data_IF_437638112066
#
_entry.id   IF_437638112066
#
_cell.length_a   1.000
_cell.length_b   1.000
_cell.length_c   1.000
_cell.angle_alpha   90.00
_cell.angle_beta   90.00
_cell.angle_gamma   90.00
#
_symmetry.space_group_name_H-M   'P 1'
#
loop_
_entity.id
_entity.type
_entity.pdbx_description
1 polymer ?
#
# COMPACT_ATOMS: atom_id res chain seq x y z
N UNK A 1 -19.94 12.20 -28.62
CA UNK A 1 -19.50 11.27 -27.09
C UNK A 1 -19.01 10.38 -27.21
N UNK A 2 -17.17 10.29 -27.45
CA UNK A 2 -16.44 9.39 -27.15
C UNK A 2 -15.72 8.81 -25.47
N UNK A 3 -16.39 8.37 -25.19
CA UNK A 3 -16.20 7.78 -23.94
C UNK A 3 -14.49 7.22 -23.63
N UNK A 4 -14.27 7.89 -22.71
CA UNK A 4 -12.44 7.80 -22.20
C UNK A 4 -12.75 6.41 -21.38
N UNK A 5 -12.60 5.15 -22.32
CA UNK A 5 -12.03 4.22 -21.94
C UNK A 5 -10.63 3.81 -22.06
N UNK A 6 -10.25 4.14 -20.53
CA UNK A 6 -8.87 3.30 -20.29
C UNK A 6 -7.57 3.60 -20.66
N UNK A 7 -7.46 5.18 -20.48
CA UNK A 7 -6.15 5.68 -19.82
C UNK A 7 -5.04 5.03 -18.81
N UNK A 8 -5.53 4.45 -17.68
CA UNK A 8 -5.10 3.82 -16.58
C UNK A 8 -3.37 3.02 -16.50
N UNK A 9 -3.33 2.57 -17.68
CA UNK A 9 -2.42 1.68 -18.11
C UNK A 9 -1.35 2.82 -18.04
N UNK A 10 -1.06 4.62 -18.74
CA UNK A 10 -0.44 5.13 -19.20
C UNK A 10 0.06 5.82 -17.63
N UNK A 11 -0.47 5.50 -16.27
CA UNK A 11 -0.18 6.48 -15.12
C UNK A 11 -0.26 5.06 -14.01
N UNK A 12 0.90 4.45 -13.30
CA UNK A 12 1.23 3.91 -12.09
C UNK A 12 0.93 4.65 -11.03
N UNK A 13 -0.21 3.91 -10.01
CA UNK A 13 -0.20 4.57 -8.94
C UNK A 13 0.96 4.62 -7.89
N UNK A 14 1.32 5.48 -7.23
CA UNK A 14 2.62 4.97 -6.14
C UNK A 14 2.22 5.75 -4.63
N UNK A 15 2.21 4.86 -4.14
CA UNK A 15 1.39 4.58 -2.53
C UNK A 15 2.92 4.58 -1.53
N UNK A 16 2.72 6.08 -0.84
CA UNK A 16 3.85 6.08 -0.29
C UNK A 16 3.52 5.42 1.24
N UNK A 17 5.04 4.66 1.22
CA UNK A 17 4.20 3.90 2.90
C UNK A 17 3.53 2.69 3.01
N UNK A 18 4.70 1.42 3.52
CA UNK A 18 4.37 0.37 3.71
C UNK A 18 3.84 0.01 5.48
N UNK A 19 2.90 1.06 6.10
CA UNK A 19 2.20 0.99 6.96
C UNK A 19 0.33 0.20 6.78
N UNK A 20 0.19 -0.15 7.89
CA UNK A 20 -1.33 -0.50 7.47
C UNK A 20 -1.78 -0.04 6.88
N UNK A 21 -2.26 1.16 6.34
CA UNK A 21 -3.06 1.82 6.01
C UNK A 21 -2.58 2.11 4.14
N UNK A 22 -1.25 1.81 3.91
CA UNK A 22 -1.02 1.72 2.42
C UNK A 22 -0.84 0.51 1.61
N UNK A 23 -0.52 -0.77 2.62
CA UNK A 23 -0.60 -2.32 2.51
C UNK A 23 -2.78 -2.11 2.35
N UNK A 24 -3.32 -1.62 2.74
CA UNK A 24 -4.60 -1.50 2.64
C UNK A 24 -5.36 -0.95 1.29
N UNK A 25 -4.81 -0.11 0.80
CA UNK A 25 -4.74 0.57 -0.19
C UNK A 25 -4.27 0.11 -1.32
N UNK A 26 -3.07 -0.68 -1.39
CA UNK A 26 -2.42 -1.63 -2.88
C UNK A 26 -3.50 -3.18 -2.56
N UNK A 27 -3.86 -3.48 -1.44
CA UNK A 27 -5.16 -4.43 -1.57
C UNK A 27 -6.04 -3.83 -2.44
N UNK A 28 -7.18 -2.51 -2.54
CA UNK A 28 -8.20 -2.05 -2.90
C UNK A 28 -7.29 -2.21 -4.24
N UNK A 29 -6.23 -1.32 -4.42
CA UNK A 29 -5.89 -0.73 -6.12
C UNK A 29 -5.87 -2.18 -6.99
N UNK A 30 -5.32 -3.42 -6.08
CA UNK A 30 -5.04 -4.59 -6.70
C UNK A 30 -6.44 -5.03 -7.15
N UNK A 31 -7.56 -5.15 -6.24
CA UNK A 31 -8.61 -5.69 -6.40
C UNK A 31 -9.52 -4.69 -7.66
N UNK A 32 -8.71 -3.53 -8.01
CA UNK A 32 -9.53 -2.73 -8.92
C UNK A 32 -9.18 -2.56 -9.84
N UNK A 33 -7.61 -3.65 -10.43
CA UNK A 33 -7.33 -4.12 -11.36
C UNK A 33 -6.15 -2.68 -12.07
N UNK A 34 -5.76 -1.79 -11.13
CA UNK A 34 -5.41 -0.46 -11.16
C UNK A 34 -3.67 -1.11 -11.13
N UNK A 35 -2.82 -0.51 -12.28
CA UNK A 35 -1.35 -0.72 -12.19
C UNK A 35 -0.73 0.09 -10.54
N UNK A 36 -0.15 -0.36 -9.42
CA UNK A 36 0.68 0.47 -8.43
C UNK A 36 1.66 -0.34 -8.20
N UNK A 37 2.40 0.67 -7.08
CA UNK A 37 3.68 0.20 -6.08
C UNK A 37 3.58 0.74 -4.86
N UNK A 38 3.55 0.14 -3.83
CA UNK A 38 3.83 0.83 -2.87
C UNK A 38 5.20 1.16 -2.44
N UNK A 39 5.86 1.83 -2.03
CA UNK A 39 7.07 1.87 -1.34
C UNK A 39 7.29 2.58 0.01
N UNK A 40 8.15 1.97 0.46
CA UNK A 40 8.52 2.56 1.80
C UNK A 40 10.15 2.79 2.48
N UNK A 41 10.27 3.60 2.93
CA UNK A 41 12.04 4.12 3.18
C UNK A 41 12.83 2.87 4.37
N UNK A 42 11.66 2.26 5.03
CA UNK A 42 12.08 1.07 5.79
C UNK A 42 12.26 -0.15 5.18
N UNK A 43 13.45 -0.95 5.67
CA UNK A 43 14.00 -2.19 4.95
C UNK A 43 12.66 -3.37 5.78
N UNK A 44 11.60 -2.70 6.60
CA UNK A 44 10.54 -3.64 6.87
C UNK A 44 9.27 -2.98 6.92
N UNK A 45 8.40 -3.54 6.25
CA UNK A 45 6.68 -3.70 6.06
C UNK A 45 6.31 -3.27 7.72
N UNK A 46 5.49 -2.35 7.45
CA UNK A 46 4.37 -1.42 8.86
C UNK A 46 5.95 -1.68 9.96
N UNK A 47 7.17 -0.95 9.53
CA UNK A 47 8.20 -0.95 10.47
C UNK A 47 7.95 -0.22 11.82
N UNK A 48 6.89 0.83 11.90
CA UNK A 48 6.62 1.66 13.60
C UNK A 48 5.76 -0.04 14.18
N UNK A 49 4.99 -0.91 13.56
CA UNK A 49 4.61 -2.15 14.15
C UNK A 49 5.74 -3.15 14.52
N UNK A 50 6.52 -3.32 13.73
CA UNK A 50 7.99 -4.39 13.58
C UNK A 50 8.74 -3.51 14.61
N UNK A 51 8.70 -2.30 15.42
CA UNK A 51 9.98 -1.57 15.97
C UNK A 51 9.34 -1.48 17.73
N UNK A 52 7.86 -1.22 18.07
CA UNK A 52 7.76 -1.06 19.22
C UNK A 52 7.49 -2.20 20.22
N UNK A 53 7.35 -1.67 21.66
CA UNK A 53 7.91 -2.04 22.44
C UNK A 53 7.03 -3.38 23.04
N UNK A 54 7.65 -4.32 23.48
CA UNK A 54 7.01 -5.52 23.44
C UNK A 54 5.92 -5.87 24.41
N UNK A 55 5.41 -4.51 25.81
CA UNK A 55 4.13 -4.76 25.83
C UNK A 55 3.20 -4.52 25.50
N UNK A 56 3.25 -3.66 24.19
CA UNK A 56 2.51 -2.71 23.29
C UNK A 56 1.14 -4.00 23.15
N UNK A 57 -0.03 -3.14 23.57
CA UNK A 57 -1.83 -3.88 23.05
C UNK A 57 -2.29 -2.70 21.74
N UNK A 58 -2.79 -3.63 20.94
CA UNK A 58 -3.82 -2.53 20.61
C UNK A 58 -5.10 -1.93 21.56
N UNK A 59 -5.47 -0.99 21.36
CA UNK A 59 -6.07 0.05 22.18
C UNK A 59 -7.80 -0.09 21.55
N UNK A 60 -7.61 -0.56 20.16
CA UNK A 60 -9.18 -1.01 19.77
C UNK A 60 -9.44 -2.38 19.52
N UNK A 61 -10.55 -2.88 19.29
CA UNK A 61 -10.52 -4.65 19.64
C UNK A 61 -10.34 -5.37 18.34
N UNK A 62 -9.80 -7.02 18.54
CA UNK A 62 -9.55 -7.12 16.78
C UNK A 62 -10.72 -7.14 15.90
N UNK A 63 -11.99 -6.81 16.58
CA UNK A 63 -13.01 -6.57 15.26
C UNK A 63 -12.61 -5.75 14.81
N UNK A 64 -12.73 -4.45 15.21
CA UNK A 64 -12.35 -3.30 14.60
C UNK A 64 -11.05 -3.03 13.64
N UNK A 65 -9.91 -3.34 14.10
CA UNK A 65 -8.44 -3.59 13.55
C UNK A 65 -7.80 -3.96 12.51
N UNK A 66 -9.31 -5.39 12.00
CA UNK A 66 -8.55 -6.43 10.95
C UNK A 66 -8.57 -5.73 9.39
N UNK A 67 -7.90 -5.92 8.64
CA UNK A 67 -7.71 -6.03 7.40
C UNK A 67 -8.76 -6.51 6.46
N UNK A 68 -9.22 -6.09 5.38
CA UNK A 68 -10.43 -6.27 4.72
C UNK A 68 -10.31 -7.73 4.32
N UNK A 69 -11.21 -9.01 4.53
CA UNK A 69 -11.37 -10.32 4.88
C UNK A 69 -10.48 -11.48 5.29
N UNK A 70 -9.80 -10.50 6.33
CA UNK A 70 -8.97 -11.47 7.19
C UNK A 70 -9.17 -11.37 8.65
N UNK A 71 -9.74 -12.27 9.28
CA UNK A 71 -9.62 -11.84 10.66
C UNK A 71 -9.01 -12.87 11.69
N UNK A 72 -8.93 -11.81 12.87
CA UNK A 72 -7.36 -12.04 13.87
C UNK A 72 -8.32 -13.27 14.19
N UNK A 73 -6.94 -14.50 14.63
CA UNK A 73 -6.99 -15.19 15.76
C UNK A 73 -7.68 -15.34 16.81
N UNK A 74 -8.46 -15.90 16.99
CA UNK A 74 -9.40 -15.70 18.28
C UNK A 74 -8.43 -16.35 19.35
N UNK A 75 -7.29 -17.14 19.64
CA UNK A 75 -6.73 -16.97 20.43
C UNK A 75 -5.57 -16.02 20.80
N UNK A 76 -5.60 -14.78 20.46
CA UNK A 76 -4.63 -13.92 20.49
C UNK A 76 -5.89 -12.40 21.83
N UNK A 77 -6.61 -13.20 22.11
CA UNK A 77 -8.01 -12.11 23.14
C UNK A 77 -8.37 -11.10 22.38
N UNK A 78 -9.12 -10.31 22.67
CA UNK A 78 -9.56 -9.21 22.53
C UNK A 78 -8.68 -7.91 22.01
N UNK A 79 -7.70 -7.79 22.63
CA UNK A 79 -6.60 -6.70 22.61
C UNK A 79 -5.25 -7.76 22.10
N UNK A 80 -5.11 -7.53 20.30
CA UNK A 80 -3.80 -8.24 20.41
C UNK A 80 -2.44 -7.85 20.57
N UNK A 81 -1.25 -8.14 21.14
CA UNK A 81 0.06 -7.27 21.10
C UNK A 81 0.20 -6.82 19.72
N UNK A 82 1.32 -5.89 19.85
CA UNK A 82 1.82 -5.28 18.49
C UNK A 82 2.44 -5.90 17.52
N UNK A 83 2.95 -7.42 18.33
CA UNK A 83 3.97 -7.84 17.85
C UNK A 83 3.03 -9.15 17.02
N UNK A 84 2.16 -9.57 17.87
CA UNK A 84 0.25 -10.24 16.62
C UNK A 84 -0.02 -9.48 15.43
N UNK A 85 0.18 -7.98 15.71
CA UNK A 85 -0.55 -7.36 15.03
C UNK A 85 0.64 -6.99 13.86
N UNK A 86 1.87 -6.91 13.82
CA UNK A 86 2.62 -7.02 12.93
C UNK A 86 2.71 -8.44 11.87
N UNK A 87 2.81 -9.13 12.36
CA UNK A 87 2.92 -11.14 12.32
C UNK A 87 1.67 -10.75 11.50
N UNK A 88 0.26 -10.54 11.70
CA UNK A 88 -0.87 -10.43 11.20
C UNK A 88 -0.75 -9.36 9.88
N UNK A 89 -0.39 -8.42 9.80
CA UNK A 89 -0.26 -7.54 8.84
C UNK A 89 0.86 -8.17 7.46
N UNK A 90 1.99 -8.74 8.17
CA UNK A 90 2.93 -9.29 7.32
C UNK A 90 2.27 -10.84 6.39
N UNK A 91 1.62 -11.60 7.28
CA UNK A 91 1.14 -12.64 6.44
C UNK A 91 -0.05 -12.01 5.41
N UNK A 92 -0.26 -11.09 5.45
CA UNK A 92 -2.24 -10.11 4.98
C UNK A 92 -1.03 -9.71 3.56
N UNK A 93 -0.04 -9.11 3.48
CA UNK A 93 0.95 -9.09 2.54
C UNK A 93 1.33 -10.09 1.59
N UNK A 94 2.09 -11.11 2.52
CA UNK A 94 2.09 -12.40 1.92
C UNK A 94 1.23 -13.18 1.06
N UNK A 95 -0.22 -12.71 2.08
CA UNK A 95 -0.90 -13.65 1.04
C UNK A 95 -1.91 -13.25 -0.14
N UNK A 96 -1.77 -11.61 -0.53
CA UNK A 96 -2.45 -11.09 -1.36
C UNK A 96 -0.79 -10.61 -2.44
N UNK A 97 -0.10 -11.08 -1.66
CA UNK A 97 1.48 -10.93 -3.11
C UNK A 97 1.50 -9.65 -3.50
N UNK A 98 1.13 -8.71 -2.15
CA UNK A 98 1.20 -6.97 -2.84
C UNK A 98 2.53 -6.72 -3.63
N UNK A 99 2.37 -5.90 -4.20
CA UNK A 99 3.68 -4.93 -5.06
C UNK A 99 4.06 -3.71 -3.96
N UNK A 100 5.38 -4.13 -3.64
CA UNK A 100 5.95 -3.53 -2.16
C UNK A 100 7.28 -3.43 -2.62
N UNK A 101 7.54 -2.50 -2.37
CA UNK A 101 9.40 -1.95 -2.64
C UNK A 101 10.04 -1.21 -0.99
N UNK A 102 10.77 -2.38 -0.48
CA UNK A 102 11.23 -1.78 0.77
C UNK A 102 12.63 -1.20 0.40
N UNK A 103 12.83 0.19 1.38
CA UNK A 103 14.11 0.86 1.41
C UNK A 103 14.59 2.02 0.20
N UNK A 104 13.26 2.31 0.06
CA UNK A 104 12.78 3.46 -1.22
C UNK A 104 12.26 3.99 -0.84
N UNK A 105 12.87 5.85 -0.51
CA UNK A 105 12.43 6.67 -0.53
C UNK A 105 12.00 7.51 -1.58
N UNK A 106 10.60 8.44 -1.54
CA UNK A 106 10.29 9.27 -1.86
C UNK A 106 11.10 10.39 -2.01
N UNK A 107 12.17 11.26 -2.23
CA UNK A 107 13.08 12.41 -2.84
C UNK A 107 11.93 13.28 -3.23
N UNK A 108 12.37 14.53 -3.55
CA UNK A 108 11.94 15.67 -4.26
C UNK A 108 12.03 15.09 -5.61
N UNK A 109 11.12 15.47 -6.80
CA UNK A 109 11.27 15.18 -7.93
C UNK A 109 12.37 15.89 -8.08
N UNK A 110 13.99 15.50 -8.71
CA UNK A 110 14.63 16.02 -9.20
C UNK A 110 14.50 17.89 -10.06
N UNK A 111 14.52 18.62 -9.95
CA UNK A 111 13.79 20.00 -10.52
C UNK A 111 14.10 19.40 -12.40
N UNK A 112 13.86 18.58 -12.89
CA UNK A 112 14.54 18.65 -14.35
C UNK A 112 12.89 18.26 -15.16
N UNK A 113 12.79 19.82 -16.07
CA UNK A 113 11.88 19.71 -17.03
C UNK A 113 10.66 18.01 -17.11
N UNK A 114 9.53 18.55 -16.47
CA UNK A 114 8.43 18.21 -17.00
C UNK A 114 8.21 17.71 -18.56
N UNK A 115 8.82 16.27 -18.59
CA UNK A 115 8.79 15.92 -20.11
C UNK A 115 7.40 16.15 -20.96
N UNK A 116 6.82 17.17 -21.42
CA UNK A 116 5.58 17.40 -22.39
C UNK A 116 5.79 16.10 -23.58
N UNK A 117 4.67 15.39 -23.18
CA UNK A 117 4.71 14.39 -23.96
C UNK A 117 3.81 14.90 -25.24
N UNK A 118 4.60 14.92 -26.07
CA UNK A 118 4.43 16.05 -27.37
C UNK A 118 3.19 14.89 -27.99
N UNK A 119 2.25 15.84 -27.91
CA UNK A 119 1.00 15.75 -28.58
C UNK A 119 1.16 16.24 -29.99
N UNK A 120 1.35 15.13 -30.77
CA UNK A 120 1.58 15.41 -32.28
C UNK A 120 0.63 15.40 -33.16
N UNK A 121 -0.50 16.12 -32.38
CA UNK A 121 -1.79 16.45 -33.39
C UNK A 121 -1.50 16.60 -35.11
N UNK A 122 -1.41 15.65 -35.78
CA UNK A 122 -1.69 15.67 -37.36
C UNK A 122 -2.83 16.53 -37.81
N UNK A 123 -2.48 17.55 -38.85
CA UNK A 123 -3.88 18.30 -39.22
C UNK A 123 -3.94 17.57 -40.48
N UNK A 124 -5.86 17.24 -40.08
CA UNK A 124 -6.55 16.84 -40.98
C UNK A 124 -6.86 17.72 -42.19
N UNK A 125 -6.87 17.32 -43.83
CA UNK A 125 -7.07 18.08 -44.59
C UNK A 125 -8.51 18.90 -44.77
#
# INVERSE_FOLDING_TARGET
MKSTANDHASNPILVIGAGPAGIVTGYFLQRAGLPYEIIDRADVIASTWANLYPSLRLNTTRYFSHMPGRRFPLKWGEFPTGKQYHDYVAGFVDAHRLNITLGSMCSEPATGRRRRVGSHVKPRP
#
